data_IF_587621446671
#
_entry.id   IF_587621446671
#
_cell.length_a   1.000
_cell.length_b   1.000
_cell.length_c   1.000
_cell.angle_alpha   90.00
_cell.angle_beta   90.00
_cell.angle_gamma   90.00
#
_symmetry.space_group_name_H-M   'P 1'
#
loop_
_entity.id
_entity.type
_entity.pdbx_description
1 polymer ?
#
# COMPACT_ATOMS: atom_id res chain seq x y z
N UNK A 1 1.20 -17.11 4.09
CA UNK A 1 -0.73 -16.88 4.09
C UNK A 1 -0.45 -15.39 3.60
N UNK A 2 -1.50 -15.28 2.27
CA UNK A 2 -2.39 -14.58 1.63
C UNK A 2 -3.60 -13.93 2.27
N UNK A 3 -3.75 -12.84 2.52
CA UNK A 3 -4.91 -11.96 2.98
C UNK A 3 -5.91 -11.06 2.36
N UNK A 4 -6.84 -11.11 1.49
CA UNK A 4 -7.30 -10.35 0.62
C UNK A 4 -7.92 -9.20 1.24
N UNK A 5 -7.71 -7.74 0.97
CA UNK A 5 -8.29 -6.58 1.22
C UNK A 5 -9.47 -6.70 0.61
N UNK A 6 -10.52 -6.54 1.48
CA UNK A 6 -11.68 -6.22 1.21
C UNK A 6 -12.48 -5.03 2.02
N UNK A 7 -12.08 -4.13 1.15
CA UNK A 7 -12.43 -2.62 1.23
C UNK A 7 -13.30 -2.45 -0.05
N UNK A 8 -14.50 -2.16 0.79
CA UNK A 8 -15.81 -1.32 -0.01
C UNK A 8 -16.52 -0.49 0.83
N UNK A 9 -16.43 0.88 0.42
CA UNK A 9 -17.10 1.72 0.74
C UNK A 9 -18.72 1.91 0.26
N UNK A 10 -19.22 1.55 1.54
CA UNK A 10 -20.73 1.43 1.18
C UNK A 10 -21.67 2.52 0.33
N UNK A 11 -20.58 3.60 -0.02
CA UNK A 11 -21.32 4.45 -1.42
C UNK A 11 -20.81 4.30 -2.76
N UNK A 12 -20.11 3.39 -2.77
CA UNK A 12 -20.18 2.71 -4.26
C UNK A 12 -20.15 1.79 -4.90
N UNK A 13 -21.22 1.40 -4.62
CA UNK A 13 -21.50 0.37 -4.75
C UNK A 13 -22.24 -0.30 -5.93
N UNK A 14 -22.02 0.60 -7.10
CA UNK A 14 -22.66 0.41 -8.11
C UNK A 14 -21.62 1.30 -9.09
N UNK A 15 -20.53 2.18 -9.01
CA UNK A 15 -20.05 3.24 -9.16
C UNK A 15 -18.87 2.64 -10.13
N UNK A 16 -17.77 1.84 -9.26
CA UNK A 16 -16.46 1.68 -10.03
C UNK A 16 -16.24 0.09 -9.80
N UNK A 17 -15.55 -0.22 -10.80
CA UNK A 17 -15.20 -1.55 -11.04
C UNK A 17 -13.64 -1.59 -10.69
N UNK A 18 -13.52 -2.98 -9.91
CA UNK A 18 -12.18 -3.40 -9.72
C UNK A 18 -11.02 -3.52 -10.44
N UNK A 19 -10.09 -2.86 -10.93
CA UNK A 19 -9.34 -3.25 -12.04
C UNK A 19 -8.21 -3.68 -11.41
N UNK A 20 -7.70 -4.15 -9.90
CA UNK A 20 -6.52 -4.47 -9.54
C UNK A 20 -6.99 -5.08 -8.02
N UNK A 21 -7.02 -6.52 -7.84
CA UNK A 21 -6.86 -6.84 -6.35
C UNK A 21 -5.97 -6.33 -5.47
N UNK A 22 -5.86 -6.41 -4.20
CA UNK A 22 -5.04 -5.78 -3.30
C UNK A 22 -5.22 -6.99 -1.98
N UNK A 23 -3.91 -6.98 -1.73
CA UNK A 23 -3.71 -8.68 -0.99
C UNK A 23 -2.69 -8.28 -0.39
N UNK A 24 -2.91 -9.01 1.35
CA UNK A 24 -2.11 -8.92 2.44
C UNK A 24 -1.37 -9.87 2.09
N UNK A 25 0.53 -9.61 2.24
CA UNK A 25 1.39 -11.06 2.37
C UNK A 25 1.75 -11.00 4.03
N UNK A 26 1.11 -12.17 4.66
CA UNK A 26 1.45 -12.28 6.01
C UNK A 26 0.67 -10.91 6.62
N UNK A 27 1.54 -10.98 7.93
CA UNK A 27 1.21 -9.76 8.78
C UNK A 27 1.23 -8.33 8.49
N UNK A 28 2.38 -8.48 7.69
CA UNK A 28 2.97 -6.87 7.64
C UNK A 28 2.46 -5.67 7.64
N UNK A 29 1.38 -5.35 6.47
CA UNK A 29 0.23 -4.53 6.77
C UNK A 29 -0.57 -4.25 7.91
N UNK A 30 -0.96 -5.64 8.30
CA UNK A 30 -2.21 -5.15 9.27
C UNK A 30 -1.47 -4.65 10.66
N UNK A 31 -0.04 -5.20 11.05
CA UNK A 31 0.75 -4.66 11.86
C UNK A 31 0.87 -3.01 11.95
N UNK A 32 1.31 -2.42 10.47
CA UNK A 32 1.13 -1.10 10.62
C UNK A 32 -0.22 -0.44 10.47
N UNK A 33 -0.74 -1.17 9.85
CA UNK A 33 -2.18 -0.63 9.87
C UNK A 33 -3.38 -0.28 11.21
N UNK A 34 -2.86 -1.16 12.04
CA UNK A 34 -3.85 -1.51 13.67
C UNK A 34 -2.85 -0.36 14.43
N UNK A 35 -1.57 0.40 13.97
CA UNK A 35 -0.87 1.43 15.19
C UNK A 35 -1.87 2.69 14.34
N UNK A 36 -2.36 2.64 13.50
CA UNK A 36 -3.00 4.27 13.02
C UNK A 36 -4.14 4.43 13.57
N UNK A 37 -3.78 6.12 13.63
CA UNK A 37 -5.19 6.69 14.33
C UNK A 37 -6.49 6.50 12.90
N UNK A 38 -7.65 6.22 13.25
CA UNK A 38 -9.00 5.94 13.20
C UNK A 38 -8.69 7.21 11.57
N UNK A 39 -8.29 8.36 11.87
CA UNK A 39 -8.67 9.09 10.66
C UNK A 39 -7.48 8.90 9.70
N UNK A 40 -6.36 8.40 9.97
CA UNK A 40 -5.46 7.83 9.14
C UNK A 40 -5.42 6.91 8.42
N UNK A 41 -6.23 5.87 9.00
CA UNK A 41 -6.56 4.54 8.86
C UNK A 41 -7.81 4.80 7.48
N UNK A 42 -8.46 5.82 7.53
CA UNK A 42 -9.72 6.09 6.71
C UNK A 42 -8.44 6.72 5.68
N UNK A 43 -8.33 7.21 5.67
CA UNK A 43 -6.88 7.92 5.03
C UNK A 43 -6.49 6.61 3.80
N UNK A 44 -5.80 5.69 4.59
CA UNK A 44 -5.01 4.74 3.95
C UNK A 44 -5.89 3.52 3.00
N UNK A 45 -7.59 3.40 3.25
CA UNK A 45 -8.77 2.91 3.00
C UNK A 45 -9.10 3.42 1.67
N UNK A 46 -9.45 4.89 2.03
CA UNK A 46 -9.46 5.70 0.26
C UNK A 46 -8.04 5.70 -0.79
N UNK A 47 -7.06 5.66 -0.24
CA UNK A 47 -5.99 5.51 -1.34
C UNK A 47 -6.06 4.05 -1.71
N UNK A 48 -5.81 2.93 -0.93
CA UNK A 48 -6.37 1.61 -1.03
C UNK A 48 -7.38 1.21 -2.21
N UNK A 49 -8.40 2.07 -1.99
CA UNK A 49 -9.79 1.98 -2.75
C UNK A 49 -9.38 2.89 -4.62
N UNK A 50 -8.51 3.60 -4.48
CA UNK A 50 -8.66 4.51 -5.54
C UNK A 50 -7.54 3.74 -6.47
N UNK A 51 -6.43 2.84 -5.55
CA UNK A 51 -5.38 1.94 -6.39
C UNK A 51 -6.58 0.81 -7.16
N UNK A 52 -7.19 0.62 -6.59
CA UNK A 52 -7.93 -0.42 -7.01
C UNK A 52 -8.83 -0.28 -7.62
N UNK A 53 -9.44 0.46 -7.91
CA UNK A 53 -10.28 1.03 -9.28
C UNK A 53 -9.81 2.11 -10.23
N UNK A 54 -8.93 2.61 -10.14
CA UNK A 54 -7.71 3.99 -10.90
C UNK A 54 -7.02 2.83 -12.04
N UNK A 55 -7.36 2.90 -13.60
CA UNK A 55 -6.07 2.25 -14.16
C UNK A 55 -4.69 2.77 -14.13
N UNK A 56 -4.42 4.29 -14.16
CA UNK A 56 -3.43 5.02 -14.49
C UNK A 56 -3.30 5.76 -13.31
N UNK A 57 -2.58 4.69 -12.02
CA UNK A 57 -2.88 5.13 -10.50
C UNK A 57 -1.78 6.60 -10.52
N UNK A 58 -2.43 7.42 -10.05
CA UNK A 58 -1.58 9.23 -9.80
C UNK A 58 -0.46 8.90 -8.93
N UNK A 59 0.60 9.47 -9.91
CA UNK A 59 1.89 9.31 -8.64
C UNK A 59 1.87 9.58 -7.21
N UNK A 60 1.18 10.88 -7.00
CA UNK A 60 0.44 11.49 -5.62
C UNK A 60 0.20 9.94 -4.74
N UNK A 61 -0.34 8.87 -5.26
CA UNK A 61 -1.02 7.74 -4.34
C UNK A 61 0.04 6.23 -4.65
N UNK A 62 0.94 6.24 -5.47
CA UNK A 62 1.86 5.23 -6.10
C UNK A 62 2.85 5.80 -6.64
N UNK A 63 3.99 5.08 -6.33
CA UNK A 63 5.49 5.31 -7.33
C UNK A 63 6.18 3.93 -7.36
N UNK A 64 7.52 3.90 -8.14
CA UNK A 64 8.61 2.34 -8.00
C UNK A 64 9.27 3.28 -7.06
N UNK A 65 10.06 2.15 -6.52
CA UNK A 65 11.31 2.41 -6.00
C UNK A 65 12.13 2.37 -6.84
N UNK A 66 13.49 3.70 -6.99
CA UNK A 66 14.75 3.12 -7.20
C UNK A 66 15.58 2.43 -6.89
N UNK A 67 16.41 1.85 -7.63
CA UNK A 67 17.38 0.55 -7.47
C UNK A 67 16.97 -0.52 -6.34
N UNK A 68 15.25 -1.18 -6.41
CA UNK A 68 14.80 -1.98 -5.99
C UNK A 68 13.82 -2.52 -6.78
N UNK A 69 14.30 -3.33 -7.55
CA UNK A 69 13.61 -3.62 -8.72
C UNK A 69 12.26 -4.84 -8.22
N UNK A 70 11.43 -4.05 -8.45
CA UNK A 70 9.99 -5.09 -8.58
C UNK A 70 9.33 -4.14 -7.40
N UNK A 71 9.88 -3.43 -6.87
CA UNK A 71 9.04 -3.17 -5.42
C UNK A 71 8.74 -1.68 -6.03
N UNK A 72 7.44 -0.85 -5.45
CA UNK A 72 6.71 0.02 -5.30
C UNK A 72 6.29 0.70 -4.04
N UNK A 73 5.94 1.55 -3.92
CA UNK A 73 5.47 2.43 -2.53
C UNK A 73 3.97 3.11 -2.96
N UNK A 74 2.95 2.22 -2.11
CA UNK A 74 1.41 3.16 -1.58
C UNK A 74 1.83 4.76 -0.75
N UNK A 75 1.61 5.31 -1.12
CA UNK A 75 1.74 7.01 -0.84
C UNK A 75 0.50 7.65 0.34
N UNK A 76 0.96 7.70 1.49
CA UNK A 76 -0.16 8.47 1.81
C UNK A 76 0.31 9.07 2.77
N UNK A 77 -0.89 10.61 2.45
CA UNK A 77 -0.69 11.74 3.69
C UNK A 77 -1.69 12.47 3.84
N UNK A 78 -1.93 12.51 5.87
CA UNK A 78 -2.73 12.67 6.17
C UNK A 78 -2.22 14.26 7.01
N UNK A 79 -2.48 15.73 7.34
CA UNK A 79 -2.60 17.02 7.36
C UNK A 79 -0.37 16.66 7.32
N UNK A 80 0.25 17.03 7.84
CA UNK A 80 1.82 16.88 7.42
C UNK A 80 2.22 15.79 7.81
N UNK A 81 1.59 14.94 8.31
CA UNK A 81 2.19 13.39 7.82
C UNK A 81 2.33 12.92 6.68
N UNK A 82 3.07 11.99 7.00
CA UNK A 82 3.49 11.07 5.88
C UNK A 82 3.91 9.59 5.92
N UNK A 83 3.27 8.79 5.46
CA UNK A 83 3.05 7.13 5.26
C UNK A 83 3.57 6.43 3.80
N UNK A 84 3.86 5.24 4.07
CA UNK A 84 4.36 4.34 2.81
C UNK A 84 4.10 3.51 3.03
N UNK A 85 3.82 2.27 1.94
CA UNK A 85 3.49 0.84 2.59
C UNK A 85 4.23 0.26 0.93
N UNK A 86 5.35 -0.28 1.20
CA UNK A 86 6.04 -1.00 0.32
C UNK A 86 5.17 -2.20 -0.19
N UNK A 87 5.01 -2.51 -1.37
CA UNK A 87 4.38 -3.67 -2.47
C UNK A 87 5.06 -3.90 -3.59
N UNK A 88 4.58 -4.81 -3.92
CA UNK A 88 4.32 -5.26 -5.85
C UNK A 88 3.12 -5.79 -6.40
N UNK A 89 3.97 -5.93 -7.74
CA UNK A 89 2.54 -6.65 -8.43
C UNK A 89 3.14 -8.20 -8.72
N UNK A 90 2.19 -8.66 -8.56
CA UNK A 90 2.33 -10.42 -9.09
C UNK A 90 1.56 -10.84 -10.14
N UNK A 91 0.87 -11.80 -10.31
CA UNK A 91 0.51 -12.26 -12.11
C UNK A 91 -0.35 -11.28 -11.81
N UNK A 92 -0.37 -10.71 -13.25
CA UNK A 92 -1.55 -9.59 -13.75
C UNK A 92 -1.46 -8.62 -13.10
N UNK A 93 -2.68 -7.91 -12.33
CA UNK A 93 -2.76 -6.99 -11.77
C UNK A 93 -3.06 -7.32 -10.56
N UNK A 94 -2.24 -8.17 -9.84
CA UNK A 94 -2.81 -8.49 -8.36
C UNK A 94 -1.13 -7.81 -7.69
N UNK A 95 -1.62 -6.58 -6.57
CA UNK A 95 -0.92 -5.97 -5.77
C UNK A 95 -1.04 -6.39 -4.57
N UNK A 96 0.61 -6.96 -4.15
CA UNK A 96 0.74 -7.24 -2.64
C UNK A 96 1.26 -6.91 -1.54
N UNK A 97 0.68 -6.19 -0.70
CA UNK A 97 1.09 -5.48 0.30
C UNK A 97 1.71 -6.12 1.35
N UNK A 98 3.44 -4.69 1.88
CA UNK A 98 4.25 -5.72 2.56
C UNK A 98 4.34 -4.50 3.73
N UNK A 99 5.50 -4.37 4.18
CA UNK A 99 5.50 -3.28 5.28
C UNK A 99 5.41 -1.92 5.28
N UNK A 100 4.70 -1.53 5.62
CA UNK A 100 4.13 -0.09 6.02
C UNK A 100 5.26 0.87 7.05
N UNK A 101 5.23 1.90 6.93
CA UNK A 101 5.86 3.00 8.20
C UNK A 101 5.46 4.28 7.88
N UNK A 102 5.57 5.14 9.23
CA UNK A 102 5.98 6.31 9.12
C UNK A 102 6.68 7.25 8.53
N UNK A 103 7.02 7.98 7.69
CA UNK A 103 8.02 8.65 7.29
C UNK A 103 8.19 9.68 7.86
N UNK A 104 9.91 10.04 8.62
CA UNK A 104 9.50 10.99 9.41
C UNK A 104 11.01 11.89 8.91
N UNK A 105 11.44 11.76 7.83
CA UNK A 105 12.05 12.56 7.06
C UNK A 105 11.82 12.19 5.75
N UNK A 106 13.04 13.05 5.33
CA UNK A 106 12.81 13.54 3.77
C UNK A 106 13.23 11.99 3.44
N UNK A 107 13.97 10.91 3.61
CA UNK A 107 14.15 9.84 3.10
C UNK A 107 13.65 8.76 3.48
N UNK A 108 13.48 8.03 3.10
CA UNK A 108 12.96 6.37 3.21
C UNK A 108 13.93 5.99 4.18
N UNK A 109 13.91 5.48 5.28
CA UNK A 109 14.62 4.69 6.55
C UNK A 109 15.44 3.51 5.76
N UNK A 110 16.31 3.04 5.69
CA UNK A 110 17.25 1.92 4.87
C UNK A 110 16.47 0.97 5.85
N UNK A 111 16.51 0.82 7.24
CA UNK A 111 15.70 -0.57 7.90
C UNK A 111 14.30 -0.72 7.29
N UNK A 112 13.21 0.19 6.75
CA UNK A 112 12.36 -0.30 6.02
C UNK A 112 12.27 -1.16 4.89
N UNK A 113 13.03 -0.03 4.16
CA UNK A 113 13.27 -0.32 3.04
C UNK A 113 14.25 -2.00 2.40
N UNK A 114 15.16 -2.15 3.50
CA UNK A 114 15.72 -3.03 3.09
C UNK A 114 14.70 -4.49 3.84
N UNK A 115 13.62 -4.17 5.40
CA UNK A 115 12.63 -4.98 5.53
C UNK A 115 11.82 -5.38 4.38
N UNK A 116 11.64 -4.82 3.20
CA UNK A 116 10.56 -4.68 2.16
C UNK A 116 11.00 -5.42 0.96
N UNK A 117 12.82 -5.11 1.20
CA UNK A 117 13.30 -6.57 0.27
C UNK A 117 13.37 -7.92 0.34
N UNK A 118 13.73 -7.90 1.85
CA UNK A 118 13.59 -9.08 2.33
C UNK A 118 12.44 -9.92 1.91
N UNK A 119 11.69 -8.87 2.37
CA UNK A 119 9.49 -9.73 1.88
C UNK A 119 9.34 -9.83 0.85
N UNK A 120 10.33 -9.03 -0.02
CA UNK A 120 9.96 -9.42 -1.50
C UNK A 120 10.62 -10.35 -1.94
N UNK A 121 12.14 -10.62 -1.49
CA UNK A 121 12.95 -11.99 -1.73
C UNK A 121 12.05 -13.23 -1.07
N UNK A 122 10.98 -13.03 -0.34
CA UNK A 122 10.73 -14.64 0.44
C UNK A 122 9.49 -14.47 0.54
N UNK A 123 8.66 -13.70 -0.48
CA UNK A 123 7.20 -13.79 -1.81
C UNK A 123 7.50 -14.66 -2.52
#
# INVERSE_FOLDING_TARGET
MVKLFCFVPLLVNFAMEIVREIIFYKNHFELFYERLPRKVRKKVDYVLYMISVTEHIPSKFFKSIENANGLFEVRIEYGSNIYRVFCCFDTGRLLVLFNGFQKKSQRTPNNELEKAKQILDEY
#
